data_IF_693732892575
#
_entry.id   IF_693732892575
#
_cell.length_a   1.000
_cell.length_b   1.000
_cell.length_c   1.000
_cell.angle_alpha   90.00
_cell.angle_beta   90.00
_cell.angle_gamma   90.00
#
_symmetry.space_group_name_H-M   'P 1'
#
loop_
_entity.id
_entity.type
_entity.pdbx_description
1 polymer ?
#
# COMPACT_ATOMS: atom_id res chain seq x y z
N UNK A 1 9.73 31.24 -9.97
CA UNK A 1 9.62 30.26 -9.30
C UNK A 1 10.96 29.20 -10.17
N UNK A 2 11.97 28.97 -9.90
CA UNK A 2 12.68 27.95 -10.79
C UNK A 2 12.53 26.46 -10.07
N UNK A 3 12.12 25.61 -11.14
CA UNK A 3 11.72 24.45 -11.31
C UNK A 3 12.54 23.40 -11.52
N UNK A 4 12.99 23.26 -10.02
CA UNK A 4 14.51 22.13 -9.85
C UNK A 4 14.26 20.95 -10.18
N UNK A 5 14.36 20.65 -11.32
CA UNK A 5 13.63 19.15 -12.08
C UNK A 5 15.24 18.10 -10.79
N UNK A 6 14.43 17.53 -10.38
CA UNK A 6 15.61 16.44 -9.46
C UNK A 6 16.85 15.79 -10.26
N UNK A 7 18.02 16.21 -10.43
CA UNK A 7 18.86 14.95 -11.44
C UNK A 7 18.51 14.00 -11.17
N UNK A 8 18.09 13.12 -12.63
CA UNK A 8 17.85 11.85 -12.57
C UNK A 8 18.82 11.11 -12.68
N UNK A 9 19.69 11.77 -13.15
CA UNK A 9 21.31 10.84 -12.63
C UNK A 9 21.92 10.25 -11.45
N UNK A 10 21.42 11.43 -10.39
CA UNK A 10 21.43 10.91 -9.20
C UNK A 10 21.08 9.68 -8.48
N UNK A 11 19.90 9.26 -9.19
CA UNK A 11 19.10 7.54 -8.36
C UNK A 11 19.14 6.69 -9.45
N UNK A 12 19.74 6.58 -10.63
CA UNK A 12 20.20 5.55 -11.73
C UNK A 12 19.18 4.70 -12.56
N UNK A 13 17.68 5.21 -11.85
CA UNK A 13 16.52 4.22 -12.25
C UNK A 13 15.31 4.94 -11.96
N UNK A 14 14.13 5.18 -12.88
CA UNK A 14 13.46 5.63 -12.53
C UNK A 14 12.42 4.30 -12.18
N UNK A 15 11.47 4.96 -11.88
CA UNK A 15 10.11 3.46 -11.37
C UNK A 15 8.89 4.86 -12.64
N UNK A 16 8.43 4.10 -13.69
CA UNK A 16 7.08 4.83 -14.11
C UNK A 16 5.72 4.26 -13.96
N UNK A 17 5.20 4.06 -12.85
CA UNK A 17 3.18 4.28 -12.99
C UNK A 17 3.03 5.07 -13.43
N UNK A 18 2.03 4.49 -14.74
CA UNK A 18 1.15 5.31 -15.68
C UNK A 18 0.20 4.56 -16.37
N UNK A 19 -0.91 5.42 -16.70
CA UNK A 19 -1.91 4.31 -17.84
C UNK A 19 -1.48 4.41 -19.28
N UNK A 20 -1.63 3.54 -20.03
CA UNK A 20 -1.33 2.79 -21.27
C UNK A 20 -0.89 3.69 -22.55
N UNK A 21 -2.14 5.03 -22.19
CA UNK A 21 -1.77 5.92 -23.29
C UNK A 21 -0.33 6.72 -22.69
N UNK A 22 0.14 7.17 -21.35
CA UNK A 22 1.48 7.61 -21.17
C UNK A 22 2.61 7.00 -21.25
N UNK A 23 2.48 5.76 -20.76
CA UNK A 23 3.01 4.26 -21.13
C UNK A 23 3.29 4.35 -22.16
N UNK A 24 2.86 4.06 -23.48
CA UNK A 24 2.72 4.28 -24.85
C UNK A 24 3.38 5.34 -25.47
N UNK A 25 3.59 6.24 -25.44
CA UNK A 25 4.04 7.70 -25.59
C UNK A 25 5.59 7.43 -24.99
N UNK A 26 5.78 7.10 -23.37
CA UNK A 26 7.07 7.15 -23.36
C UNK A 26 8.25 5.72 -24.18
N UNK A 27 6.96 5.04 -24.43
CA UNK A 27 7.95 3.57 -24.90
C UNK A 27 8.51 4.00 -26.63
N UNK A 28 7.38 4.89 -27.42
CA UNK A 28 8.10 5.44 -28.42
C UNK A 28 9.20 6.30 -28.41
N UNK A 29 8.97 6.97 -26.83
CA UNK A 29 10.59 8.32 -27.25
C UNK A 29 11.79 7.04 -26.57
N UNK A 30 11.83 6.06 -26.01
CA UNK A 30 12.41 5.05 -25.89
C UNK A 30 13.14 4.51 -26.89
N UNK A 31 12.15 4.28 -27.98
CA UNK A 31 12.42 3.68 -29.09
C UNK A 31 13.05 4.00 -30.17
N UNK A 32 12.41 5.32 -30.06
CA UNK A 32 13.13 6.33 -30.91
C UNK A 32 14.31 6.70 -30.70
N UNK A 33 15.16 6.76 -29.36
CA UNK A 33 16.08 7.20 -28.67
C UNK A 33 16.27 8.61 -28.52
N UNK A 34 15.13 9.02 -28.51
CA UNK A 34 15.16 10.61 -27.93
C UNK A 34 14.72 10.28 -26.21
N UNK A 35 14.86 9.49 -26.21
CA UNK A 35 15.05 8.75 -24.11
C UNK A 35 15.91 7.66 -24.48
N UNK A 36 17.13 7.76 -24.13
CA UNK A 36 18.45 6.57 -24.19
C UNK A 36 17.98 5.97 -22.51
N UNK A 37 16.71 5.48 -22.09
CA UNK A 37 16.39 4.45 -20.91
C UNK A 37 16.55 3.22 -21.39
N UNK A 38 17.26 2.38 -20.28
CA UNK A 38 16.77 0.51 -20.58
C UNK A 38 15.35 0.34 -19.70
N UNK A 39 14.18 -0.05 -20.39
CA UNK A 39 13.51 -0.22 -19.96
C UNK A 39 13.39 -1.50 -19.18
N UNK A 40 12.62 -1.89 -17.97
CA UNK A 40 12.32 -2.56 -17.43
C UNK A 40 10.88 -2.83 -17.27
N UNK A 41 9.92 -4.10 -17.72
CA UNK A 41 9.17 -4.19 -17.42
C UNK A 41 8.62 -5.12 -15.85
N UNK A 42 7.95 -4.32 -14.73
CA UNK A 42 7.18 -4.68 -13.81
C UNK A 42 5.78 -4.87 -14.26
N UNK A 43 4.92 -6.27 -14.30
CA UNK A 43 4.00 -6.58 -14.83
C UNK A 43 3.10 -5.43 -14.26
N UNK A 44 1.90 -5.61 -15.10
CA UNK A 44 0.58 -4.86 -15.64
C UNK A 44 0.00 -5.42 -14.23
N UNK A 45 -0.74 -3.88 -13.46
CA UNK A 45 -1.51 -3.86 -12.26
C UNK A 45 -2.71 -3.30 -12.53
N UNK A 46 -4.10 -4.38 -12.52
CA UNK A 46 -5.31 -3.28 -12.25
C UNK A 46 -5.90 -3.27 -11.32
N UNK A 47 -7.13 -1.93 -11.36
CA UNK A 47 -7.16 -1.37 -10.85
C UNK A 47 -8.71 -1.90 -9.98
N UNK A 48 -8.47 -2.33 -8.89
CA UNK A 48 -9.94 -3.12 -8.33
C UNK A 48 -10.60 -1.62 -7.53
N UNK A 49 -12.28 -1.33 -7.63
CA UNK A 49 -12.67 -0.26 -6.67
C UNK A 49 -13.94 -1.12 -6.41
N UNK A 50 -14.35 -0.79 -5.24
CA UNK A 50 -15.52 -1.23 -4.34
C UNK A 50 -16.81 -0.09 -4.99
N UNK A 51 -17.62 -0.69 -5.68
CA UNK A 51 -18.86 0.34 -5.70
C UNK A 51 -19.57 0.61 -4.29
N UNK A 52 -20.45 1.42 -4.07
CA UNK A 52 -21.18 1.63 -2.84
C UNK A 52 -22.15 0.94 -2.75
N UNK A 53 -22.77 -0.26 -3.38
CA UNK A 53 -23.15 -1.32 -2.84
C UNK A 53 -22.90 -2.26 -2.29
N UNK A 54 -21.41 -2.71 -2.75
CA UNK A 54 -20.55 -3.53 -2.27
C UNK A 54 -19.94 -2.53 -0.64
N UNK A 55 -19.38 -1.48 -0.63
CA UNK A 55 -19.25 -0.51 0.58
C UNK A 55 -20.37 -0.79 1.63
N UNK A 56 -21.22 -0.71 1.20
CA UNK A 56 -22.95 -0.43 2.25
C UNK A 56 -22.62 -2.10 2.67
N UNK A 57 -22.46 -2.73 1.98
CA UNK A 57 -22.81 -4.07 2.51
C UNK A 57 -20.94 -4.69 3.43
N UNK A 58 -20.77 -3.84 2.98
CA UNK A 58 -19.03 -4.23 3.84
C UNK A 58 -19.51 -3.58 5.21
N UNK A 59 -19.81 -2.38 5.29
CA UNK A 59 -20.36 -1.24 6.61
C UNK A 59 -21.19 -2.60 7.51
N UNK A 60 -22.14 -3.09 7.19
CA UNK A 60 -22.73 -3.98 7.86
C UNK A 60 -22.21 -4.90 8.40
N UNK A 61 -20.71 -5.66 8.30
CA UNK A 61 -20.70 -6.94 8.55
C UNK A 61 -19.76 -6.80 9.59
N UNK A 62 -19.96 -7.66 10.62
CA UNK A 62 -19.39 -7.87 11.78
C UNK A 62 -18.43 -8.64 11.47
N UNK A 63 -16.94 -8.00 12.13
CA UNK A 63 -15.91 -9.00 12.05
C UNK A 63 -15.25 -9.33 13.43
N UNK A 64 -15.07 -11.04 13.02
CA UNK A 64 -14.92 -11.65 14.13
C UNK A 64 -13.49 -12.24 13.73
N UNK A 65 -12.16 -12.23 14.55
CA UNK A 65 -11.09 -12.61 14.88
C UNK A 65 -10.59 -14.09 15.12
N UNK A 66 -10.29 -14.96 14.67
CA UNK A 66 -9.58 -16.22 15.44
C UNK A 66 -8.94 -16.00 16.68
N UNK A 67 -8.95 -16.92 17.52
CA UNK A 67 -8.56 -17.07 19.19
C UNK A 67 -7.18 -16.53 18.94
N UNK A 68 -7.33 -15.76 20.05
CA UNK A 68 -5.43 -15.49 20.14
C UNK A 68 -5.37 -13.96 19.63
N UNK A 69 -6.31 -13.41 19.03
CA UNK A 69 -5.96 -11.61 17.85
C UNK A 69 -6.45 -10.95 18.04
N UNK A 70 -5.99 -10.41 18.21
CA UNK A 70 -7.19 -8.45 18.40
C UNK A 70 -7.24 -7.72 17.15
N UNK A 71 -8.12 -6.76 17.24
CA UNK A 71 -7.43 -5.52 16.42
C UNK A 71 -7.17 -4.51 17.28
N UNK A 72 -5.79 -4.08 17.03
CA UNK A 72 -5.19 -2.61 17.67
C UNK A 72 -4.68 -1.72 16.92
N UNK A 73 -4.27 -0.42 17.45
CA UNK A 73 -3.37 0.68 16.73
C UNK A 73 -2.08 0.36 16.61
N UNK A 74 -1.13 0.93 15.51
CA UNK A 74 0.04 0.61 14.99
C UNK A 74 0.58 1.89 16.47
N UNK A 75 1.63 1.74 17.07
CA UNK A 75 2.67 2.77 17.74
C UNK A 75 3.94 2.82 17.01
N UNK A 76 3.42 4.08 16.24
CA UNK A 76 3.84 4.31 15.09
C UNK A 76 5.56 4.58 15.98
N UNK A 77 5.81 5.34 16.68
CA UNK A 77 6.80 5.41 17.22
C UNK A 77 7.59 4.20 17.17
N UNK A 78 7.45 3.39 17.73
CA UNK A 78 7.90 2.21 17.77
C UNK A 78 8.11 1.54 16.78
N UNK A 79 7.03 1.17 16.30
CA UNK A 79 6.73 0.00 14.96
C UNK A 79 7.12 0.37 13.48
N UNK A 80 6.96 1.65 13.14
CA UNK A 80 7.40 1.92 11.85
C UNK A 80 8.46 1.57 11.19
N UNK A 81 9.57 1.10 11.95
CA UNK A 81 10.72 0.78 11.20
C UNK A 81 10.76 -1.01 10.79
N UNK A 82 9.84 -1.60 11.80
CA UNK A 82 9.65 -3.31 11.49
C UNK A 82 8.36 -3.12 10.60
N UNK A 83 7.20 -2.21 10.52
CA UNK A 83 6.23 -2.12 9.01
C UNK A 83 7.54 -1.75 7.60
N UNK A 84 8.06 -1.01 8.05
CA UNK A 84 9.01 -0.48 6.82
C UNK A 84 9.75 -1.81 6.37
N UNK A 85 10.53 -2.12 7.38
CA UNK A 85 11.57 -3.52 6.70
C UNK A 85 10.86 -5.06 6.42
N UNK A 86 9.57 -4.79 6.28
CA UNK A 86 8.60 -6.15 6.07
C UNK A 86 8.95 -5.73 4.29
N UNK A 87 8.66 -4.74 3.86
CA UNK A 87 8.16 -4.53 3.09
C UNK A 87 9.55 -5.09 1.65
N UNK A 88 8.81 -5.73 0.41
CA UNK A 88 9.75 -6.46 -0.32
C UNK A 88 10.70 -5.24 -1.13
N UNK A 89 10.34 -4.42 -0.80
CA UNK A 89 10.55 -3.06 -2.30
C UNK A 89 11.04 -1.49 -1.21
N UNK A 90 10.89 -2.08 0.03
CA UNK A 90 11.44 -1.18 1.14
C UNK A 90 13.01 -0.06 1.13
N UNK A 91 13.68 -0.38 0.05
CA UNK A 91 15.09 -0.26 -0.18
C UNK A 91 14.47 0.91 -1.30
N UNK A 92 13.40 1.40 -1.91
CA UNK A 92 13.35 2.39 -2.43
C UNK A 92 12.53 3.70 -1.99
N UNK A 93 11.50 3.31 -0.32
CA UNK A 93 11.10 4.21 0.23
C UNK A 93 11.80 4.54 1.33
N UNK A 94 11.85 6.15 1.38
CA UNK A 94 12.46 6.17 2.83
C UNK A 94 11.48 6.08 3.74
N UNK A 95 12.42 5.58 4.98
CA UNK A 95 11.59 5.70 6.06
C UNK A 95 11.05 6.07 7.07
N UNK A 96 10.81 7.56 6.22
CA UNK A 96 9.97 8.89 7.10
C UNK A 96 8.68 9.06 6.15
N UNK A 97 8.70 8.79 4.86
CA UNK A 97 7.06 7.98 4.74
C UNK A 97 6.56 7.25 5.08
N UNK A 98 6.91 6.18 5.02
CA UNK A 98 6.09 5.03 5.85
C UNK A 98 5.74 5.32 7.26
N UNK A 99 7.12 6.18 8.37
CA UNK A 99 6.61 6.56 9.54
C UNK A 99 5.03 8.12 8.99
N UNK A 100 5.38 8.87 8.21
CA UNK A 100 3.91 9.75 8.53
C UNK A 100 2.76 9.45 7.84
N UNK A 101 3.34 8.86 6.82
CA UNK A 101 2.08 7.86 6.25
C UNK A 101 0.45 7.38 7.56
N UNK A 102 1.84 6.45 7.99
CA UNK A 102 1.05 5.84 9.75
C UNK A 102 0.42 6.62 10.98
N UNK A 103 1.20 7.66 10.93
CA UNK A 103 0.61 8.72 11.75
C UNK A 103 -0.35 9.92 11.24
N UNK A 104 -0.17 10.19 9.72
CA UNK A 104 -1.45 11.01 9.23
C UNK A 104 -2.51 10.36 8.19
N UNK A 105 -2.44 9.00 7.87
CA UNK A 105 -3.15 8.44 6.95
C UNK A 105 -3.95 6.88 7.50
N UNK A 106 -5.10 6.68 7.62
CA UNK A 106 -5.89 5.09 7.49
C UNK A 106 -5.00 4.02 7.76
N UNK A 107 -4.39 3.44 8.98
CA UNK A 107 -3.97 2.28 8.85
C UNK A 107 -4.45 1.17 9.95
N UNK A 108 -4.54 0.26 10.19
CA UNK A 108 -4.76 -1.06 10.75
C UNK A 108 -3.98 -1.89 11.02
N UNK A 109 -4.34 -2.43 12.42
CA UNK A 109 -3.58 -3.46 12.11
C UNK A 109 -4.11 -4.68 13.62
N UNK A 110 -3.71 -6.30 13.15
CA UNK A 110 -3.61 -7.11 14.12
C UNK A 110 -3.19 -7.32 14.78
N UNK A 111 -2.87 -7.26 16.39
CA UNK A 111 -1.93 -8.20 17.38
C UNK A 111 -2.45 -10.02 17.64
N UNK A 112 -0.99 -10.17 18.12
CA UNK A 112 -1.45 -11.30 18.90
C UNK A 112 -1.36 -12.04 20.29
N UNK A 113 -1.50 -12.98 20.83
CA UNK A 113 -1.88 -12.81 21.93
C UNK A 113 -1.19 -12.10 22.60
N UNK A 114 0.29 -12.23 22.80
CA UNK A 114 1.45 -11.67 23.44
C UNK A 114 1.08 -10.00 23.07
N UNK A 115 0.50 -9.85 22.16
CA UNK A 115 0.20 -7.88 21.96
C UNK A 115 1.73 -7.61 20.39
N UNK A 116 2.05 -8.51 20.06
CA UNK A 116 3.28 -8.00 18.97
C UNK A 116 2.22 -7.81 17.48
N UNK A 117 2.72 -7.14 16.53
CA UNK A 117 2.12 -7.01 15.58
C UNK A 117 1.98 -8.37 14.80
N UNK A 118 0.87 -8.50 14.60
CA UNK A 118 0.80 -10.08 13.30
C UNK A 118 0.43 -9.91 11.77
N UNK A 119 -0.62 -8.83 11.53
CA UNK A 119 -0.82 -8.22 10.26
C UNK A 119 -1.26 -6.77 10.21
N UNK A 120 -0.92 -6.51 9.51
CA UNK A 120 -1.75 -4.63 8.82
C UNK A 120 -1.67 -4.18 7.70
N UNK A 121 -2.13 -3.16 7.23
CA UNK A 121 -2.27 -2.62 5.86
C UNK A 121 -2.60 -1.34 6.21
N UNK A 122 -1.91 -0.38 5.54
CA UNK A 122 -1.70 0.84 5.12
C UNK A 122 -2.63 1.48 4.32
N UNK A 123 -2.64 3.31 4.10
CA UNK A 123 -3.01 3.56 3.05
C UNK A 123 -1.94 4.32 2.19
N UNK A 124 -2.15 4.14 0.98
CA UNK A 124 -1.14 4.82 -0.06
C UNK A 124 -1.32 6.68 0.54
N UNK A 125 -0.46 7.62 0.24
CA UNK A 125 -0.88 9.22 -0.17
C UNK A 125 -2.00 9.17 -1.31
N UNK A 126 -1.95 8.52 -2.11
CA UNK A 126 -2.98 8.65 -3.19
C UNK A 126 -4.27 7.88 -2.76
N UNK A 127 -4.36 7.66 -1.69
CA UNK A 127 -5.71 7.29 -1.01
C UNK A 127 -6.52 5.76 -1.70
N UNK A 128 -5.28 4.84 -1.82
CA UNK A 128 -5.22 3.33 -2.01
C UNK A 128 -5.03 2.64 -1.04
N UNK A 129 -5.78 1.77 -0.61
CA UNK A 129 -5.20 0.38 0.38
C UNK A 129 -4.27 -0.56 -0.04
N UNK A 130 -3.03 -0.18 0.69
CA UNK A 130 -1.28 -0.62 0.09
C UNK A 130 -0.90 -1.40 1.02
N UNK A 131 0.40 -1.76 1.12
CA UNK A 131 1.33 -3.05 2.39
C UNK A 131 0.20 -3.39 2.86
N UNK A 132 -0.50 -4.09 2.61
CA UNK A 132 -1.27 -5.36 3.35
C UNK A 132 -0.27 -6.45 3.47
N UNK A 133 0.55 -6.95 4.89
CA UNK A 133 1.08 -8.02 5.35
C UNK A 133 0.63 -8.73 6.60
N UNK A 134 0.85 -9.88 6.28
CA UNK A 134 0.84 -10.93 7.63
C UNK A 134 2.43 -11.45 7.68
N UNK A 135 2.76 -11.86 8.95
CA UNK A 135 4.13 -12.29 9.56
C UNK A 135 4.06 -13.64 9.34
N UNK A 136 4.96 -14.31 8.09
CA UNK A 136 5.38 -15.59 7.95
C UNK A 136 4.37 -16.63 9.14
N UNK A 137 4.81 -16.43 10.34
CA UNK A 137 4.48 -17.87 11.17
C UNK A 137 2.95 -17.53 11.54
N UNK A 138 2.46 -16.19 11.36
CA UNK A 138 0.86 -15.92 11.58
C UNK A 138 0.28 -16.22 10.12
N UNK A 139 0.59 -16.53 9.06
CA UNK A 139 -0.27 -16.56 7.76
C UNK A 139 -1.17 -18.12 7.90
N UNK A 140 -1.69 -17.90 7.28
CA UNK A 140 -2.66 -19.33 6.75
C UNK A 140 -4.15 -19.59 7.94
N UNK A 141 -4.28 -18.27 8.46
CA UNK A 141 -5.27 -18.04 9.86
C UNK A 141 -6.46 -17.24 9.24
N UNK A 142 -6.43 -16.10 8.17
CA UNK A 142 -7.37 -15.81 7.74
C UNK A 142 -6.85 -14.18 8.01
N UNK A 143 -6.45 -14.23 9.06
CA UNK A 143 -6.25 -12.19 9.45
C UNK A 143 -5.42 -11.31 8.55
N UNK A 144 -5.26 -11.57 7.28
CA UNK A 144 -4.76 -11.13 6.14
C UNK A 144 -5.89 -10.18 5.90
N UNK A 145 -6.79 -11.16 5.42
CA UNK A 145 -8.26 -10.05 4.69
C UNK A 145 -9.35 -9.70 5.92
N UNK A 146 -8.94 -10.40 6.93
CA UNK A 146 -9.72 -9.40 8.13
C UNK A 146 -8.58 -8.03 8.03
N UNK A 147 -7.48 -7.72 8.51
CA UNK A 147 -7.30 -6.44 8.01
C UNK A 147 -7.67 -5.97 6.88
N UNK A 148 -7.02 -6.85 6.16
CA UNK A 148 -7.70 -5.44 4.48
C UNK A 148 -9.28 -5.51 4.93
N UNK A 149 -10.26 -6.16 5.44
CA UNK A 149 -11.25 -5.75 5.44
C UNK A 149 -12.14 -4.60 6.39
N UNK A 150 -10.67 -4.52 7.81
CA UNK A 150 -10.24 -3.12 8.59
C UNK A 150 -10.49 -2.04 8.18
N UNK A 151 -9.74 -2.01 7.22
CA UNK A 151 -9.22 -0.47 7.22
C UNK A 151 -10.12 -0.45 6.12
N UNK A 152 -10.57 -1.21 5.01
CA UNK A 152 -11.44 -0.74 4.02
C UNK A 152 -13.00 -0.46 4.64
N UNK A 153 -13.57 -1.26 5.66
CA UNK A 153 -14.66 -0.08 6.74
C UNK A 153 -14.02 1.12 7.35
N UNK A 154 -12.83 1.19 7.21
CA UNK A 154 -12.36 2.80 7.92
C UNK A 154 -12.28 3.50 6.91
N UNK A 155 -12.12 3.41 5.67
CA UNK A 155 -12.16 3.98 4.65
C UNK A 155 -13.28 4.39 3.96
N UNK A 156 -14.74 3.48 4.16
CA UNK A 156 -16.09 3.87 4.09
C UNK A 156 -16.40 4.64 5.17
N UNK A 157 -15.93 4.30 5.96
CA UNK A 157 -16.24 5.54 7.23
C UNK A 157 -15.78 6.78 6.94
N UNK A 158 -14.83 7.31 6.32
CA UNK A 158 -14.01 8.09 6.86
C UNK A 158 -14.35 8.83 5.01
N UNK A 159 -15.62 8.38 4.69
CA UNK A 159 -15.87 9.10 3.09
C UNK A 159 -14.81 8.89 2.05
N UNK A 160 -13.96 8.11 2.57
CA UNK A 160 -13.13 7.58 1.21
C UNK A 160 -13.20 6.92 0.29
N UNK A 161 -12.81 6.61 -0.93
CA UNK A 161 -12.99 5.76 -2.36
C UNK A 161 -12.39 3.96 -1.60
N UNK A 162 -12.43 3.12 -1.44
CA UNK A 162 -12.07 2.36 -1.44
C UNK A 162 -11.66 1.54 -2.69
N UNK A 163 -10.36 1.72 -2.94
CA UNK A 163 -9.32 1.32 -4.24
C UNK A 163 -8.07 1.05 -3.93
N UNK A 164 -7.61 -0.25 -4.52
CA UNK A 164 -6.32 -0.85 -4.43
C UNK A 164 -5.69 -1.33 -5.92
N UNK A 165 -4.14 -1.36 -6.14
CA UNK A 165 -3.85 -2.36 -7.50
C UNK A 165 -4.07 -3.83 -7.19
N UNK A 166 -4.24 -4.31 -8.03
CA UNK A 166 -4.01 -5.97 -7.78
C UNK A 166 -3.15 -6.62 -8.93
N UNK A 167 -2.22 -7.68 -8.94
CA UNK A 167 -1.50 -8.14 -10.10
C UNK A 167 -2.25 -9.14 -10.69
#
# INVERSE_FOLDING_TARGET
IDVVFPSIQKHGELLLDADNVVRSEFFKLVESGDLPLECRAQGDLYSFYMDQAQQDKLTEKEIHLPYGFRVGDVNVEKEHRQIHDALSYADTEHIECTRVRLALLPSVCIRNSDGDLASWEMSHHYGQLTHLYTLEHQRGKGIGQITETLLTQKFVQSGLRVFKYVD
#
